data_IF_736403275056
#
_entry.id   IF_736403275056
#
_cell.length_a   1.000
_cell.length_b   1.000
_cell.length_c   1.000
_cell.angle_alpha   90.00
_cell.angle_beta   90.00
_cell.angle_gamma   90.00
#
_symmetry.space_group_name_H-M   'P 1'
#
loop_
_entity.id
_entity.type
_entity.pdbx_description
1 polymer ?
#
# COMPACT_ATOMS: atom_id res chain seq x y z
N UNK A 1 23.28 -25.60 2.02
CA UNK A 1 23.63 -24.52 2.41
C UNK A 1 23.02 -23.71 1.84
N UNK A 2 22.46 -22.84 2.10
CA UNK A 2 21.30 -21.86 1.28
C UNK A 2 22.60 -20.40 1.09
N UNK A 3 22.91 -20.08 -0.15
CA UNK A 3 23.63 -19.40 -0.79
C UNK A 3 23.33 -17.84 0.38
N UNK A 4 24.57 -17.50 1.58
CA UNK A 4 24.33 -16.58 1.53
C UNK A 4 24.02 -15.25 0.48
N UNK A 5 22.99 -14.74 0.47
CA UNK A 5 22.97 -13.32 -0.53
C UNK A 5 23.14 -12.20 0.27
N UNK A 6 24.60 -11.84 0.11
CA UNK A 6 24.99 -10.78 1.41
C UNK A 6 25.27 -9.60 -0.13
N UNK A 7 25.96 -10.24 -0.88
CA UNK A 7 26.48 -9.39 -2.58
C UNK A 7 25.41 -8.20 -2.91
N UNK A 8 25.47 -6.99 -3.25
CA UNK A 8 24.84 -6.54 -4.32
C UNK A 8 24.45 -6.66 -5.84
N UNK A 9 25.10 -7.81 -5.94
CA UNK A 9 25.57 -8.61 -7.54
C UNK A 9 24.77 -10.04 -6.99
N UNK A 10 24.83 -10.36 -5.84
CA UNK A 10 23.42 -11.99 -6.14
C UNK A 10 21.91 -11.03 -5.84
N UNK A 11 21.83 -10.51 -5.58
CA UNK A 11 20.40 -9.61 -5.27
C UNK A 11 19.81 -9.52 -6.66
N UNK A 12 20.93 -8.28 -7.68
CA UNK A 12 20.58 -7.95 -8.68
C UNK A 12 20.29 -9.33 -9.61
N UNK A 13 21.38 -10.54 -9.56
CA UNK A 13 21.38 -11.22 -10.29
C UNK A 13 19.94 -11.80 -9.88
N UNK A 14 19.55 -12.48 -8.70
CA UNK A 14 18.43 -13.47 -8.62
C UNK A 14 16.73 -12.27 -9.14
N UNK A 15 16.73 -11.15 -8.85
CA UNK A 15 15.77 -10.37 -8.79
C UNK A 15 15.51 -9.83 -10.31
N UNK A 16 16.75 -9.50 -11.17
CA UNK A 16 16.63 -8.53 -12.11
C UNK A 16 17.03 -9.64 -13.53
N UNK A 17 17.86 -10.41 -13.40
CA UNK A 17 18.45 -11.25 -14.17
C UNK A 17 17.75 -12.43 -14.44
N UNK A 18 17.43 -13.08 -13.17
CA UNK A 18 16.71 -14.07 -13.17
C UNK A 18 15.34 -14.26 -13.05
N UNK A 19 14.39 -12.77 -13.03
CA UNK A 19 13.60 -12.49 -13.10
C UNK A 19 12.37 -13.19 -11.92
N UNK A 20 13.24 -12.82 -10.64
CA UNK A 20 12.49 -13.66 -9.48
C UNK A 20 12.10 -12.03 -8.90
N UNK A 21 10.81 -12.43 -8.24
CA UNK A 21 10.16 -11.32 -7.49
C UNK A 21 10.71 -11.13 -6.60
N UNK A 22 10.22 -9.84 -5.57
CA UNK A 22 10.41 -9.69 -4.17
C UNK A 22 10.08 -10.66 -3.05
N UNK A 23 8.62 -10.95 -3.49
CA UNK A 23 8.31 -12.08 -2.98
C UNK A 23 8.83 -13.45 -2.77
N UNK A 24 9.52 -13.89 -3.76
CA UNK A 24 10.33 -14.78 -3.78
C UNK A 24 11.64 -14.82 -2.91
N UNK A 25 12.22 -13.08 -3.21
CA UNK A 25 13.19 -12.81 -2.21
C UNK A 25 13.03 -13.39 -0.93
N UNK A 26 12.14 -12.83 -0.44
CA UNK A 26 11.74 -12.23 1.24
C UNK A 26 11.05 -14.04 1.85
N UNK A 27 11.29 -15.28 0.49
CA UNK A 27 11.24 -16.45 1.07
C UNK A 27 12.40 -17.39 0.90
N UNK A 28 13.53 -16.50 0.69
CA UNK A 28 15.14 -16.84 0.58
C UNK A 28 15.17 -17.00 2.36
N UNK A 29 14.90 -16.73 3.08
CA UNK A 29 15.42 -16.17 4.42
C UNK A 29 16.05 -15.44 4.54
N UNK A 30 16.33 -14.38 4.09
CA UNK A 30 17.88 -13.25 4.80
C UNK A 30 16.89 -12.77 6.00
N UNK A 31 18.12 -12.81 6.98
CA UNK A 31 18.28 -12.19 8.01
C UNK A 31 17.98 -10.40 8.14
N UNK A 32 18.07 -9.76 7.08
CA UNK A 32 18.15 -8.56 7.05
C UNK A 32 17.65 -7.91 5.85
N UNK A 33 16.85 -6.84 5.88
CA UNK A 33 16.62 -6.05 4.49
C UNK A 33 17.94 -5.60 3.60
N UNK A 34 18.19 -6.40 2.60
CA UNK A 34 19.04 -5.79 1.70
C UNK A 34 19.04 -4.42 1.64
N UNK A 35 20.40 -3.06 1.29
CA UNK A 35 20.97 -2.09 1.33
C UNK A 35 20.06 -1.48 0.48
N UNK A 36 19.79 -2.42 -0.95
CA UNK A 36 19.15 -1.51 -2.04
C UNK A 36 17.43 -1.05 -1.56
N UNK A 37 16.77 -1.83 -0.86
CA UNK A 37 15.63 -1.82 0.04
C UNK A 37 15.23 -0.56 0.60
N UNK A 38 16.73 -0.55 1.41
CA UNK A 38 17.08 0.92 2.55
C UNK A 38 16.46 1.93 2.14
N UNK A 39 15.46 2.81 2.23
CA UNK A 39 15.36 4.06 1.77
C UNK A 39 16.13 5.52 2.32
N UNK A 40 16.53 5.94 1.68
CA UNK A 40 16.98 6.78 2.09
C UNK A 40 16.69 7.95 3.77
N UNK A 41 17.40 8.15 4.43
CA UNK A 41 16.99 8.66 6.35
C UNK A 41 16.15 9.64 6.38
N UNK A 42 15.31 10.48 5.14
CA UNK A 42 14.61 11.40 4.64
C UNK A 42 13.21 10.74 4.68
N UNK A 43 13.36 9.96 3.60
CA UNK A 43 12.17 9.25 3.12
C UNK A 43 11.77 7.94 4.38
N UNK A 44 12.89 6.94 5.60
CA UNK A 44 12.06 6.64 6.31
C UNK A 44 11.21 6.58 7.01
N UNK A 45 10.09 6.05 7.04
CA UNK A 45 9.05 5.96 7.93
C UNK A 45 9.21 6.33 9.81
N UNK A 46 8.97 7.26 10.39
CA UNK A 46 9.43 7.60 11.58
C UNK A 46 8.38 7.33 12.34
N UNK A 47 8.89 5.99 12.97
CA UNK A 47 7.64 5.75 13.72
C UNK A 47 7.29 6.58 14.93
N UNK A 48 8.44 6.97 15.50
CA UNK A 48 8.63 8.14 16.48
C UNK A 48 7.45 8.71 16.28
N UNK A 49 7.01 9.74 15.14
CA UNK A 49 6.38 10.93 14.76
C UNK A 49 4.95 10.57 14.29
N UNK A 50 4.38 9.55 14.99
CA UNK A 50 2.95 9.40 14.66
C UNK A 50 2.44 10.90 15.38
N UNK A 51 1.86 11.75 14.72
CA UNK A 51 1.42 12.43 15.15
C UNK A 51 -0.62 12.67 14.98
N UNK A 52 -1.00 12.62 16.09
CA UNK A 52 -1.97 12.14 16.49
C UNK A 52 -3.00 13.54 15.65
N UNK A 53 -2.94 13.22 14.20
CA UNK A 53 -3.64 14.30 13.33
C UNK A 53 -5.39 13.87 13.59
N UNK A 54 -6.25 14.64 12.61
CA UNK A 54 -7.31 14.69 12.63
C UNK A 54 -7.12 13.08 11.57
N UNK A 55 -8.51 12.28 11.44
CA UNK A 55 -8.37 10.75 10.95
C UNK A 55 -9.04 11.09 9.52
N UNK A 56 -7.82 10.61 8.46
CA UNK A 56 -8.84 10.45 6.92
C UNK A 56 -10.03 10.43 6.66
N UNK A 57 -10.85 11.72 6.31
CA UNK A 57 -12.19 11.57 6.20
C UNK A 57 -13.24 10.18 5.21
N UNK A 58 -14.03 9.22 6.07
CA UNK A 58 -14.99 8.43 5.61
C UNK A 58 -16.14 8.90 5.32
N UNK A 59 -16.67 9.05 3.91
CA UNK A 59 -17.40 9.11 3.12
C UNK A 59 -18.75 8.31 2.92
N UNK A 60 -19.86 8.12 2.85
CA UNK A 60 -21.33 7.51 3.20
C UNK A 60 -21.52 7.70 2.03
N UNK A 61 -21.17 6.63 0.99
CA UNK A 61 -22.20 6.95 -0.52
C UNK A 61 -23.40 6.25 -0.65
N UNK A 62 -24.07 6.13 0.47
CA UNK A 62 -25.08 4.81 0.39
C UNK A 62 -26.33 6.14 -0.08
N UNK A 63 -25.99 7.64 -0.05
CA UNK A 63 -27.03 8.43 -0.24
C UNK A 63 -27.07 9.07 -1.44
N UNK A 64 -25.63 8.77 -2.15
CA UNK A 64 -25.11 9.45 -3.57
C UNK A 64 -25.74 10.53 -4.45
N UNK A 65 -27.27 9.81 -5.10
CA UNK A 65 -28.24 10.02 -5.73
C UNK A 65 -29.31 11.02 -4.92
N UNK A 66 -29.68 10.80 -3.51
CA UNK A 66 -30.31 11.61 -2.75
C UNK A 66 -30.09 12.76 -1.93
N UNK A 67 -29.17 12.77 -1.73
CA UNK A 67 -28.38 14.18 -1.03
C UNK A 67 -26.59 14.66 -1.74
N UNK A 68 -26.84 16.07 -2.29
CA UNK A 68 -26.04 16.58 -2.65
C UNK A 68 -24.94 17.01 -1.78
N UNK A 69 -25.23 16.51 -0.68
CA UNK A 69 -24.41 16.80 0.49
C UNK A 69 -23.37 15.50 0.13
N UNK A 70 -23.22 14.45 0.00
CA UNK A 70 -22.41 13.40 -0.71
C UNK A 70 -21.24 13.96 -1.22
N UNK A 71 -21.51 15.08 -2.12
CA UNK A 71 -20.74 15.44 -3.71
C UNK A 71 -19.91 16.59 -2.69
N UNK A 72 -20.70 17.27 -1.94
CA UNK A 72 -19.75 19.00 -1.45
C UNK A 72 -18.82 18.04 -0.38
N UNK A 73 -19.31 16.83 0.65
CA UNK A 73 -17.96 16.12 1.43
C UNK A 73 -16.63 15.71 0.37
N UNK A 74 -17.16 15.42 -0.78
CA UNK A 74 -15.64 14.60 -1.83
C UNK A 74 -15.22 16.08 -2.39
N UNK A 75 -15.68 16.88 -2.40
CA UNK A 75 -14.87 17.73 -3.14
C UNK A 75 -14.26 18.64 -2.00
N UNK A 76 -15.07 18.71 -0.12
CA UNK A 76 -14.14 18.76 0.31
C UNK A 76 -13.02 18.71 0.89
N UNK A 77 -12.93 17.27 1.37
CA UNK A 77 -12.02 16.06 1.63
C UNK A 77 -11.02 15.92 0.58
N UNK A 78 -11.41 16.11 -0.92
CA UNK A 78 -10.61 16.66 -1.75
C UNK A 78 -9.49 18.09 -1.56
N UNK A 79 -10.14 19.03 -1.57
CA UNK A 79 -9.71 20.10 -1.44
C UNK A 79 -8.38 20.28 0.13
N UNK A 80 -9.33 19.84 1.22
CA UNK A 80 -8.41 19.30 2.49
C UNK A 80 -7.71 18.51 2.70
N UNK A 81 -8.01 17.29 2.36
CA UNK A 81 -6.98 16.36 2.43
C UNK A 81 -6.19 15.75 1.38
N UNK A 82 -6.60 16.19 0.00
CA UNK A 82 -6.66 14.88 -1.15
C UNK A 82 -6.49 13.55 -1.26
N UNK A 83 -7.70 13.10 -0.36
CA UNK A 83 -7.20 12.26 0.01
C UNK A 83 -8.57 11.51 1.01
N UNK A 84 -9.39 10.29 0.74
CA UNK A 84 -10.24 10.06 1.76
C UNK A 84 -11.21 8.72 1.52
N UNK A 85 -11.24 8.00 2.20
CA UNK A 85 -12.11 6.40 2.06
C UNK A 85 -13.60 6.94 1.96
N UNK A 86 -14.51 6.05 1.14
CA UNK A 86 -15.67 5.69 0.76
C UNK A 86 -16.00 4.26 1.71
N UNK A 87 -17.28 4.55 2.17
CA UNK A 87 -18.35 3.16 2.26
C UNK A 87 -19.58 3.37 1.46
N UNK A 88 -20.59 2.11 1.22
CA UNK A 88 -21.41 2.07 0.99
C UNK A 88 -21.90 2.20 -0.45
N UNK A 89 -20.49 2.53 -1.16
CA UNK A 89 -20.36 3.46 -2.67
C UNK A 89 -21.27 2.19 -3.73
N UNK A 90 -22.28 1.14 -3.75
CA UNK A 90 -22.30 0.44 -4.41
C UNK A 90 -22.06 -1.32 -5.26
N UNK A 91 -20.51 -1.32 -4.91
CA UNK A 91 -20.07 -2.22 -4.83
C UNK A 91 -20.69 -3.59 -3.73
N UNK A 92 -20.20 -4.23 -4.73
CA UNK A 92 -20.49 -5.77 -3.58
C UNK A 92 -19.36 -6.11 -2.71
N UNK A 93 -19.11 -6.41 -1.67
CA UNK A 93 -18.40 -7.18 -1.08
C UNK A 93 -18.02 -8.06 -1.51
N UNK A 94 -18.60 -8.73 -2.19
CA UNK A 94 -18.02 -10.04 -2.90
C UNK A 94 -17.21 -9.61 -4.41
N UNK A 95 -17.03 -8.67 -4.88
CA UNK A 95 -16.59 -8.33 -6.22
C UNK A 95 -15.45 -7.74 -5.54
N UNK A 96 -15.41 -6.89 -4.65
CA UNK A 96 -14.11 -6.70 -3.95
C UNK A 96 -13.24 -8.07 -3.89
N UNK A 97 -14.16 -9.33 -3.01
CA UNK A 97 -13.35 -10.34 -2.53
C UNK A 97 -12.48 -10.61 -3.56
N UNK A 98 -13.41 -11.43 -4.50
CA UNK A 98 -13.13 -12.12 -6.01
C UNK A 98 -11.90 -11.35 -7.03
N UNK A 99 -11.76 -9.97 -6.68
CA UNK A 99 -10.56 -9.44 -7.45
C UNK A 99 -9.46 -9.74 -6.31
N UNK A 100 -9.21 -9.22 -5.07
CA UNK A 100 -8.72 -10.03 -3.99
C UNK A 100 -7.65 -11.46 -4.29
N UNK A 101 -8.63 -12.40 -4.79
CA UNK A 101 -8.55 -13.56 -4.40
C UNK A 101 -7.62 -14.34 -5.59
N UNK A 102 -8.09 -13.34 -7.16
CA UNK A 102 -7.61 -13.97 -8.54
C UNK A 102 -6.35 -14.04 -8.68
N UNK A 103 -5.24 -13.09 -7.16
CA UNK A 103 -3.97 -13.41 -7.89
C UNK A 103 -3.43 -15.02 -7.10
N UNK A 104 -3.40 -15.52 -8.55
CA UNK A 104 -2.27 -16.43 -8.51
C UNK A 104 -1.18 -16.59 -8.88
#
# INVERSE_FOLDING_TARGET
MVPVMSELWDIIDFVVRKGNVVKDLSETGLETVPKQYVQPMEERLDMNNVVNQDSIPVIDMSKYLEDPKVAESICLAAEKWGFFQVINHGCLVWCVFMLLTNSN
#
